data_IF_221357032956
#
_entry.id   IF_221357032956
#
_cell.length_a   1.000
_cell.length_b   1.000
_cell.length_c   1.000
_cell.angle_alpha   90.00
_cell.angle_beta   90.00
_cell.angle_gamma   90.00
#
_symmetry.space_group_name_H-M   'P 1'
#
loop_
_entity.id
_entity.type
_entity.pdbx_description
1 polymer ?
#
# COMPACT_ATOMS: atom_id res chain seq x y z
N UNK A 1 -13.31 -17.24 9.67
CA UNK A 1 -13.28 -15.54 9.96
C UNK A 1 -11.97 -15.58 10.87
N UNK A 2 -10.89 -16.21 11.93
CA UNK A 2 -9.90 -15.92 12.74
C UNK A 2 -8.74 -15.91 12.37
N UNK A 3 -8.43 -16.32 10.45
CA UNK A 3 -7.53 -15.87 9.65
C UNK A 3 -7.30 -14.87 9.40
N UNK A 4 -8.55 -14.82 8.68
CA UNK A 4 -8.90 -13.46 8.10
C UNK A 4 -7.86 -12.08 9.33
N UNK A 5 -8.54 -12.30 10.34
CA UNK A 5 -8.54 -10.99 11.69
C UNK A 5 -6.61 -11.46 12.07
N UNK A 6 -6.10 -12.50 12.00
CA UNK A 6 -4.59 -12.63 12.24
C UNK A 6 -3.75 -12.12 11.04
N UNK A 7 -4.39 -12.19 9.63
CA UNK A 7 -3.47 -11.20 8.45
C UNK A 7 -3.71 -9.62 8.75
N UNK A 8 -4.62 -9.31 9.51
CA UNK A 8 -5.20 -8.21 9.73
C UNK A 8 -4.42 -7.39 10.43
N UNK A 9 -3.95 -7.88 11.76
CA UNK A 9 -3.59 -7.78 12.72
C UNK A 9 -2.16 -7.88 12.13
N UNK A 10 -1.31 -8.91 11.88
CA UNK A 10 -0.32 -9.03 11.20
C UNK A 10 0.03 -7.47 10.39
N UNK A 11 -0.05 -7.39 9.27
CA UNK A 11 -0.32 -6.30 8.34
C UNK A 11 -0.37 -4.94 9.73
N UNK A 12 -1.07 -4.38 10.19
CA UNK A 12 -1.24 -3.48 11.12
C UNK A 12 -0.03 -3.68 11.85
N UNK A 13 0.60 -4.57 12.43
CA UNK A 13 1.62 -4.39 13.69
C UNK A 13 2.93 -4.03 12.68
N UNK A 14 2.79 -5.04 11.49
CA UNK A 14 4.21 -4.15 10.26
C UNK A 14 4.22 -2.55 9.96
N UNK A 15 3.48 -2.56 9.89
CA UNK A 15 2.58 -0.97 9.37
C UNK A 15 3.14 -0.36 10.69
N UNK A 16 2.63 -0.37 11.62
CA UNK A 16 2.87 0.34 12.88
C UNK A 16 4.57 0.18 13.32
N UNK A 17 5.18 -0.78 13.24
CA UNK A 17 6.53 -1.18 13.28
C UNK A 17 7.77 -1.51 11.99
N UNK A 18 7.29 -0.31 10.99
CA UNK A 18 8.43 -0.63 10.09
C UNK A 18 9.51 -0.85 10.04
N UNK A 19 10.11 0.67 10.51
CA UNK A 19 11.44 0.34 11.06
C UNK A 19 12.23 -0.30 12.00
N UNK A 20 11.58 -0.73 12.93
CA UNK A 20 12.26 -1.69 14.00
C UNK A 20 11.77 -3.64 13.82
N UNK A 21 10.74 -3.65 13.15
CA UNK A 21 10.39 -4.81 12.68
C UNK A 21 11.33 -5.32 12.26
N UNK A 22 11.84 -6.97 13.02
CA UNK A 22 13.09 -7.48 12.69
C UNK A 22 12.87 -8.72 11.73
N UNK A 23 11.63 -8.87 11.38
CA UNK A 23 11.15 -10.19 10.76
C UNK A 23 10.02 -11.20 10.93
N UNK A 24 10.00 -12.21 9.84
CA UNK A 24 8.60 -12.50 10.39
C UNK A 24 8.41 -13.09 11.59
N UNK A 25 9.35 -13.51 11.85
CA UNK A 25 9.27 -14.13 13.51
C UNK A 25 8.64 -13.21 14.13
N UNK A 26 8.82 -12.21 14.56
CA UNK A 26 8.42 -11.00 15.26
C UNK A 26 7.19 -11.01 15.30
N UNK A 27 6.89 -10.85 13.64
CA UNK A 27 5.54 -10.69 13.51
C UNK A 27 4.31 -12.24 13.87
N UNK A 28 4.91 -13.21 13.76
CA UNK A 28 4.37 -14.39 13.69
C UNK A 28 4.12 -14.52 15.60
N UNK A 29 4.86 -13.93 16.32
CA UNK A 29 5.11 -13.88 17.84
C UNK A 29 4.27 -13.17 18.52
N UNK A 30 3.61 -12.25 17.49
CA UNK A 30 2.76 -10.65 17.98
C UNK A 30 1.44 -11.41 17.74
N UNK A 31 1.30 -12.46 16.41
CA UNK A 31 -0.08 -12.96 16.10
C UNK A 31 -0.11 -14.03 16.90
N UNK A 32 0.32 -14.87 17.79
CA UNK A 32 0.13 -16.10 18.80
C UNK A 32 0.47 -17.08 17.76
N UNK A 33 0.85 -17.15 16.58
CA UNK A 33 0.88 -18.44 15.67
C UNK A 33 2.36 -18.88 14.88
N UNK A 34 2.59 -20.17 14.59
CA UNK A 34 3.93 -20.42 13.83
C UNK A 34 4.23 -19.83 12.61
N UNK A 35 5.76 -18.97 12.88
CA UNK A 35 6.06 -18.28 11.49
C UNK A 35 5.74 -18.69 10.09
N UNK A 36 6.02 -20.21 10.20
CA UNK A 36 5.53 -21.33 9.13
C UNK A 36 3.70 -21.01 8.44
N UNK A 37 3.04 -21.17 9.30
CA UNK A 37 1.99 -20.94 9.11
C UNK A 37 1.52 -19.37 8.55
N UNK A 38 1.96 -18.28 9.67
CA UNK A 38 1.70 -17.06 9.28
C UNK A 38 2.50 -16.97 7.21
N UNK A 39 3.76 -17.38 7.56
CA UNK A 39 4.58 -16.91 5.49
C UNK A 39 3.70 -17.84 5.07
N UNK A 40 3.29 -18.91 5.14
CA UNK A 40 2.21 -19.96 3.83
C UNK A 40 0.86 -18.99 4.04
N UNK A 41 0.06 -18.82 5.11
CA UNK A 41 -1.28 -17.72 4.92
C UNK A 41 -0.59 -16.74 3.83
N UNK A 42 -0.10 -15.90 4.74
CA UNK A 42 0.47 -14.44 3.95
C UNK A 42 0.58 -14.55 2.25
N UNK A 43 1.60 -15.32 2.35
CA UNK A 43 2.20 -15.62 0.63
C UNK A 43 0.60 -16.46 -0.26
N UNK A 44 -0.04 -17.03 0.48
CA UNK A 44 -1.38 -17.67 -0.46
C UNK A 44 -2.61 -16.44 -0.65
N UNK A 45 -2.82 -15.32 0.25
CA UNK A 45 -3.68 -14.51 0.60
C UNK A 45 -3.08 -13.24 -0.75
N UNK A 46 -1.60 -12.87 -0.31
CA UNK A 46 -1.17 -11.43 -0.82
C UNK A 46 -0.25 -11.42 -1.77
N UNK A 47 0.42 -12.75 -1.98
CA UNK A 47 1.01 -13.04 -3.43
C UNK A 47 2.62 -13.28 -3.01
N UNK A 48 3.16 -12.24 -2.00
CA UNK A 48 4.39 -11.94 -1.90
C UNK A 48 4.43 -12.71 0.15
N UNK A 49 6.07 -12.58 0.35
CA UNK A 49 6.21 -13.19 1.23
C UNK A 49 6.11 -11.98 2.35
N UNK A 50 6.08 -12.17 4.03
CA UNK A 50 6.62 -11.20 4.73
C UNK A 50 7.53 -10.08 5.20
N UNK A 51 9.16 -11.13 4.59
CA UNK A 51 9.90 -10.22 3.98
C UNK A 51 9.87 -9.45 3.54
N UNK A 52 9.38 -9.69 1.60
CA UNK A 52 9.36 -9.39 0.83
C UNK A 52 8.09 -7.71 1.19
N UNK A 53 7.23 -8.11 1.51
CA UNK A 53 6.28 -7.33 1.96
C UNK A 53 6.54 -5.95 3.22
N UNK A 54 7.28 -6.76 3.88
CA UNK A 54 8.19 -5.40 4.65
C UNK A 54 9.15 -4.48 3.86
N UNK A 55 10.01 -5.20 3.21
CA UNK A 55 11.27 -5.00 2.90
C UNK A 55 10.78 -3.46 1.80
N UNK A 56 9.68 -4.03 0.51
CA UNK A 56 9.40 -3.36 -0.44
C UNK A 56 8.51 -1.82 0.24
N UNK A 57 7.74 -2.19 1.35
CA UNK A 57 6.77 -0.58 2.28
C UNK A 57 7.97 0.04 2.89
N UNK A 58 9.63 -0.23 3.35
CA UNK A 58 10.40 -0.07 3.44
C UNK A 58 10.93 1.16 2.42
N UNK A 59 11.36 0.43 1.06
CA UNK A 59 11.98 0.92 0.09
C UNK A 59 10.61 2.26 -0.47
N UNK A 60 9.47 1.61 -0.33
CA UNK A 60 8.35 2.78 -0.70
C UNK A 60 8.27 4.15 0.51
N UNK A 61 8.49 3.85 1.38
CA UNK A 61 8.25 5.05 2.38
C UNK A 61 9.63 5.57 2.38
N UNK A 62 10.92 5.31 2.14
CA UNK A 62 12.38 5.81 2.04
C UNK A 62 12.06 6.26 0.62
N UNK A 63 11.33 6.05 -0.77
CA UNK A 63 11.39 6.92 -1.64
C UNK A 63 10.50 8.30 -1.26
N UNK A 64 9.36 8.15 -0.37
CA UNK A 64 8.34 9.28 0.20
C UNK A 64 9.51 10.27 0.87
N UNK A 65 10.29 9.93 1.51
CA UNK A 65 11.13 10.82 2.39
C UNK A 65 12.51 11.48 1.77
N UNK A 66 12.33 10.59 0.55
CA UNK A 66 13.79 11.29 -0.37
C UNK A 66 13.19 12.60 -1.37
N UNK A 67 11.79 12.71 -1.41
CA UNK A 67 11.18 13.40 -2.41
C UNK A 67 11.02 14.64 -1.55
N UNK A 68 10.56 14.39 -0.03
CA UNK A 68 9.90 14.96 1.17
C UNK A 68 11.13 15.86 1.94
N UNK A 69 12.31 15.48 1.88
CA UNK A 69 13.73 16.05 2.62
C UNK A 69 15.04 16.30 1.43
N UNK A 70 15.16 17.31 2.36
CA UNK A 70 16.92 17.16 1.75
C UNK A 70 18.26 16.36 2.69
N UNK A 71 17.48 15.48 3.66
CA UNK A 71 18.35 14.50 3.95
C UNK A 71 19.38 14.03 2.84
N UNK A 72 20.61 13.16 3.39
CA UNK A 72 21.39 12.60 1.99
C UNK A 72 21.08 10.90 1.96
N UNK A 73 21.41 10.41 1.08
CA UNK A 73 20.71 9.11 1.11
C UNK A 73 21.17 8.68 1.81
N UNK A 74 22.40 8.23 2.29
CA UNK A 74 22.98 7.06 3.60
C UNK A 74 22.35 7.61 4.96
N UNK A 75 22.43 8.52 5.26
CA UNK A 75 20.92 8.94 6.06
C UNK A 75 19.41 7.91 6.14
N UNK A 76 18.87 8.30 5.29
CA UNK A 76 17.91 7.50 5.24
C UNK A 76 18.43 5.86 4.92
N UNK A 77 19.04 5.67 4.39
CA UNK A 77 19.46 4.34 3.74
C UNK A 77 19.61 3.69 5.78
N UNK A 78 20.43 4.59 6.06
CA UNK A 78 20.50 3.44 7.51
C UNK A 78 19.18 3.40 7.99
N UNK A 79 18.29 4.63 8.18
CA UNK A 79 16.98 4.63 9.05
C UNK A 79 15.98 3.77 8.55
N UNK A 80 16.34 3.14 7.00
CA UNK A 80 15.35 2.10 6.73
C UNK A 80 15.81 0.65 6.55
N UNK A 81 16.97 0.38 7.22
CA UNK A 81 17.74 -0.53 7.96
C UNK A 81 18.73 -1.37 6.91
N UNK A 82 19.42 -0.31 6.24
CA UNK A 82 20.51 -0.83 5.40
C UNK A 82 21.91 -0.49 5.80
N UNK A 83 23.00 -1.38 5.84
CA UNK A 83 24.42 -0.64 6.37
C UNK A 83 24.77 0.09 5.45
N UNK A 84 24.75 -0.01 4.58
CA UNK A 84 25.23 1.12 3.34
C UNK A 84 24.92 1.20 2.30
N UNK A 85 25.24 2.73 1.53
CA UNK A 85 24.30 3.35 0.45
C UNK A 85 24.35 2.79 -0.81
N UNK A 86 25.34 1.33 -0.94
CA UNK A 86 25.09 0.79 -2.02
C UNK A 86 24.22 -0.38 -2.04
N UNK A 87 24.23 -0.81 -0.83
CA UNK A 87 23.17 -1.98 -0.73
C UNK A 87 21.52 -1.49 -0.76
N UNK A 88 21.06 -0.35 -0.33
CA UNK A 88 20.09 0.52 -0.39
C UNK A 88 20.22 0.66 -1.68
N UNK A 89 20.69 1.45 -2.20
CA UNK A 89 20.57 1.84 -3.90
C UNK A 89 20.45 0.90 -4.92
N UNK A 90 20.93 -0.31 -4.79
CA UNK A 90 20.63 -1.46 -5.14
C UNK A 90 19.48 -1.85 -4.85
N UNK A 91 18.75 -2.33 -3.94
CA UNK A 91 17.56 -2.58 -3.49
C UNK A 91 16.52 -1.49 -3.91
N UNK A 92 16.46 -0.74 -4.08
CA UNK A 92 16.16 0.43 -4.22
C UNK A 92 15.51 0.31 -5.37
N UNK A 93 16.63 0.33 -6.49
CA UNK A 93 16.74 0.14 -7.76
C UNK A 93 16.18 -0.89 -8.43
N UNK A 94 15.92 -2.21 -7.69
CA UNK A 94 15.42 -3.26 -7.75
C UNK A 94 13.56 -2.90 -7.89
N UNK A 95 13.43 -2.13 -6.49
CA UNK A 95 12.04 -2.33 -6.14
C UNK A 95 11.47 -1.10 -7.63
N UNK A 96 12.05 0.39 -7.72
CA UNK A 96 11.40 1.21 -8.00
C UNK A 96 11.52 1.12 -10.02
N UNK A 97 12.50 0.75 -9.93
CA UNK A 97 13.32 0.90 -11.65
C UNK A 97 14.46 1.61 -11.53
N UNK A 98 14.53 2.39 -10.87
CA UNK A 98 15.01 3.87 -10.69
C UNK A 98 16.08 4.51 -9.76
N UNK A 99 16.70 5.12 -9.60
CA UNK A 99 17.95 5.67 -8.71
C UNK A 99 16.99 6.29 -7.69
N UNK A 100 17.71 5.95 -6.19
CA UNK A 100 17.21 7.36 -5.31
C UNK A 100 17.33 8.94 -5.51
N UNK A 101 18.30 8.85 -6.13
CA UNK A 101 18.30 10.02 -6.58
C UNK A 101 17.39 10.93 -8.06
N UNK A 102 16.98 9.76 -8.55
CA UNK A 102 16.24 10.25 -9.53
C UNK A 102 15.05 9.96 -9.17
N UNK A 103 14.80 9.57 -8.55
CA UNK A 103 13.37 9.75 -7.40
C UNK A 103 13.04 10.78 -6.24
N UNK A 104 14.33 11.25 -6.42
CA UNK A 104 14.32 12.90 -5.44
C UNK A 104 13.85 13.81 -6.40
N UNK A 105 14.78 13.45 -7.68
CA UNK A 105 14.19 14.56 -8.60
C UNK A 105 13.22 14.51 -9.38
N UNK A 106 12.27 13.55 -9.50
CA UNK A 106 10.85 13.19 -10.12
C UNK A 106 10.40 12.39 -9.77
N UNK A 107 9.35 12.49 -8.58
CA UNK A 107 8.73 12.33 -7.80
C UNK A 107 8.00 10.78 -8.83
N UNK A 108 7.39 11.17 -10.23
CA UNK A 108 6.87 10.27 -10.88
C UNK A 108 7.20 9.30 -11.56
N UNK A 109 8.75 8.83 -11.28
CA UNK A 109 8.92 7.59 -10.94
C UNK A 109 9.22 6.43 -10.25
N UNK A 110 8.67 6.84 -9.17
CA UNK A 110 8.49 6.15 -7.89
C UNK A 110 7.30 4.53 -8.27
N UNK A 111 7.54 3.59 -7.77
CA UNK A 111 6.72 2.27 -7.88
C UNK A 111 5.90 2.85 -6.78
N UNK A 112 4.71 2.62 -6.83
CA UNK A 112 3.45 2.49 -5.60
C UNK A 112 3.48 1.07 -5.15
N UNK A 113 3.87 1.14 -3.44
CA UNK A 113 3.19 -0.08 -2.79
C UNK A 113 2.80 0.36 -1.63
N UNK A 114 1.92 0.89 -1.68
CA UNK A 114 0.28 1.29 -0.62
C UNK A 114 0.52 0.12 0.62
N UNK A 115 0.15 -0.04 1.63
CA UNK A 115 -0.10 -0.63 3.00
C UNK A 115 -1.26 -1.61 2.48
N UNK A 116 -1.09 -3.06 2.84
CA UNK A 116 -2.38 -4.08 2.44
C UNK A 116 -3.65 -3.58 3.06
N UNK A 117 -4.38 -3.67 2.32
CA UNK A 117 -6.07 -3.45 3.34
C UNK A 117 -6.52 -4.89 3.04
N UNK A 118 -7.04 -5.19 4.09
CA UNK A 118 -7.91 -6.73 4.14
C UNK A 118 -9.29 -5.97 4.51
N UNK A 119 -10.00 -6.70 3.19
CA UNK A 119 -11.54 -6.15 3.23
C UNK A 119 -12.22 -7.60 3.21
N UNK A 120 -13.56 -7.71 3.54
CA UNK A 120 -14.17 -9.04 3.65
C UNK A 120 -15.50 -8.84 3.27
N UNK A 121 -15.42 -9.59 1.93
CA UNK A 121 -16.69 -9.32 0.34
C UNK A 121 -17.60 -10.49 1.35
N UNK A 122 -19.17 -10.08 1.74
CA UNK A 122 -19.53 -10.92 1.67
C UNK A 122 -21.21 -10.95 0.59
N UNK A 123 -20.84 -12.18 -0.10
CA UNK A 123 -22.05 -12.09 -1.12
C UNK A 123 -23.34 -13.60 -1.16
N UNK A 124 -24.56 -12.92 -0.59
CA UNK A 124 -25.32 -13.94 -0.64
C UNK A 124 -26.35 -13.62 0.04
N UNK A 125 -27.34 -14.24 -0.65
CA UNK A 125 -29.09 -14.23 -0.11
C UNK A 125 -29.63 -13.01 -0.06
N UNK A 126 -29.40 -11.73 -0.66
CA UNK A 126 -30.23 -10.64 -1.15
C UNK A 126 -30.15 -10.19 -2.72
N UNK A 127 -30.60 -9.99 -3.37
CA UNK A 127 -30.87 -8.90 -4.41
C UNK A 127 -29.68 -7.79 -5.05
N UNK A 128 -29.11 -7.54 -3.70
CA UNK A 128 -28.24 -6.81 -3.76
C UNK A 128 -26.83 -7.05 -2.76
N UNK A 129 -25.91 -7.45 -3.93
CA UNK A 129 -24.33 -6.93 -3.53
C UNK A 129 -24.21 -5.16 -2.64
N UNK A 130 -23.56 -5.55 -1.72
CA UNK A 130 -23.35 -4.59 -0.81
C UNK A 130 -21.59 -5.49 0.19
N UNK A 131 -20.76 -4.56 0.06
CA UNK A 131 -19.51 -4.13 0.99
C UNK A 131 -20.05 -3.37 2.24
N UNK A 132 -19.47 -4.11 3.22
CA UNK A 132 -19.70 -2.45 4.44
C UNK A 132 -18.04 -2.77 4.84
N UNK A 133 -17.12 -1.85 5.02
CA UNK A 133 -16.12 -1.37 5.30
C UNK A 133 -16.12 -0.61 6.67
N UNK A 134 -15.83 -0.53 7.72
CA UNK A 134 -15.41 0.37 8.97
C UNK A 134 -14.03 0.60 8.76
N UNK A 135 -13.74 2.05 8.12
CA UNK A 135 -12.84 2.82 7.84
C UNK A 135 -12.91 3.90 9.11
N UNK A 136 -11.33 4.52 9.46
CA UNK A 136 -11.37 5.97 10.09
C UNK A 136 -12.13 7.10 8.83
N UNK A 137 -12.19 7.72 9.73
CA UNK A 137 -12.13 9.04 9.25
C UNK A 137 -12.04 9.24 8.04
N UNK A 138 -11.86 9.81 6.80
CA UNK A 138 -11.01 10.06 5.99
C UNK A 138 -11.85 11.39 4.98
N UNK A 139 -10.53 12.12 4.67
CA UNK A 139 -10.93 13.41 4.01
C UNK A 139 -11.13 12.88 2.53
N UNK A 140 -12.37 13.29 1.63
CA UNK A 140 -12.28 12.85 0.37
C UNK A 140 -12.28 14.34 -0.73
N UNK A 141 -11.34 14.58 -1.45
CA UNK A 141 -11.29 15.34 -2.44
C UNK A 141 -11.73 15.43 -3.72
N UNK A 142 -13.10 15.77 -4.46
CA UNK A 142 -13.22 15.40 -5.67
C UNK A 142 -14.03 15.75 -6.38
N UNK A 143 -14.39 16.02 -7.40
CA UNK A 143 -15.55 17.10 -8.39
C UNK A 143 -16.83 16.81 -8.25
N UNK A 144 -18.06 17.36 -7.96
CA UNK A 144 -19.23 16.92 -7.74
C UNK A 144 -20.05 17.90 -9.10
N UNK A 145 -21.24 16.78 -9.23
CA UNK A 145 -21.83 16.81 -10.24
C UNK A 145 -23.35 16.05 -9.67
N UNK A 146 -24.08 17.01 -9.89
CA UNK A 146 -25.60 16.69 -9.60
C UNK A 146 -26.53 16.19 -11.26
N UNK A 147 -26.57 14.88 -10.74
CA UNK A 147 -27.55 14.79 -11.95
C UNK A 147 -29.18 14.18 -11.84
N UNK A 148 -30.28 14.47 -12.79
CA UNK A 148 -31.35 14.23 -12.66
C UNK A 148 -31.45 12.76 -12.60
N UNK A 149 -32.52 12.16 -11.45
CA UNK A 149 -33.16 10.22 -11.60
C UNK A 149 -33.30 10.07 -13.18
N UNK A 150 -33.70 10.72 -13.56
CA UNK A 150 -34.65 10.45 -14.98
C UNK A 150 -33.59 10.28 -16.00
N UNK A 151 -32.39 11.15 -15.92
CA UNK A 151 -31.78 11.38 -17.06
C UNK A 151 -29.87 10.48 -16.54
N UNK A 152 -30.13 10.40 -15.21
CA UNK A 152 -28.60 9.39 -14.27
C UNK A 152 -27.89 8.11 -15.51
N UNK A 153 -29.10 7.66 -16.02
CA UNK A 153 -28.72 6.21 -16.49
C UNK A 153 -27.24 6.74 -17.56
N UNK A 154 -27.89 7.87 -18.34
CA UNK A 154 -26.68 8.21 -19.29
C UNK A 154 -25.59 9.26 -19.00
N UNK A 155 -26.04 9.85 -18.03
CA UNK A 155 -24.86 11.22 -17.70
C UNK A 155 -24.02 10.94 -16.85
N UNK A 156 -24.51 9.54 -15.81
CA UNK A 156 -23.31 9.43 -15.08
C UNK A 156 -22.34 8.23 -16.17
N UNK A 157 -22.32 7.94 -16.64
CA UNK A 157 -21.26 7.07 -17.86
C UNK A 157 -20.24 7.82 -18.48
N UNK A 158 -21.42 9.24 -18.86
CA UNK A 158 -20.83 10.22 -19.69
C UNK A 158 -19.73 10.80 -18.67
N UNK A 159 -20.35 11.27 -17.82
CA UNK A 159 -19.57 12.08 -16.99
C UNK A 159 -18.01 10.88 -16.26
N UNK A 160 -17.81 10.06 -16.07
CA UNK A 160 -16.78 9.29 -15.84
C UNK A 160 -16.05 9.11 -16.69
N UNK A 161 -16.61 9.12 -18.00
CA UNK A 161 -15.76 8.61 -19.18
C UNK A 161 -14.78 10.23 -19.53
N UNK A 162 -15.62 11.63 -19.32
CA UNK A 162 -14.85 12.88 -19.16
C UNK A 162 -14.03 12.85 -18.18
N UNK A 163 -14.13 12.33 -16.85
CA UNK A 163 -13.46 12.15 -15.48
C UNK A 163 -12.00 11.83 -15.68
N UNK A 164 -12.19 10.19 -16.32
CA UNK A 164 -11.29 9.58 -16.89
C UNK A 164 -10.10 10.04 -17.73
N UNK A 165 -10.50 11.12 -18.84
CA UNK A 165 -9.92 11.29 -19.80
C UNK A 165 -8.67 12.67 -19.57
N UNK A 166 -9.58 13.71 -18.14
CA UNK A 166 -9.12 14.96 -17.79
C UNK A 166 -8.01 14.44 -16.77
N UNK A 167 -8.47 13.39 -15.74
CA UNK A 167 -8.10 13.48 -14.46
C UNK A 167 -7.21 12.26 -14.40
N UNK A 168 -7.22 11.00 -15.60
CA UNK A 168 -6.75 9.72 -15.45
C UNK A 168 -5.04 9.47 -15.04
N UNK A 169 -4.85 10.90 -15.36
CA UNK A 169 -3.17 10.90 -15.31
C UNK A 169 -2.38 11.30 -13.64
N UNK A 170 -3.89 11.82 -12.79
CA UNK A 170 -3.21 12.86 -11.93
C UNK A 170 -4.24 11.80 -10.55
N UNK A 171 -4.94 10.75 -10.60
CA UNK A 171 -6.07 10.13 -9.41
C UNK A 171 -5.07 8.88 -9.08
N UNK A 172 -3.36 8.75 -9.72
CA UNK A 172 -2.74 7.95 -9.59
C UNK A 172 -1.60 8.64 -9.01
N UNK A 173 -1.42 9.75 -8.86
CA UNK A 173 -0.52 10.50 -8.21
C UNK A 173 -0.12 10.49 -6.44
#
# INVERSE_FOLDING_TARGET
MEWLTIIKDAIEYMEQNLLTVTGPEEVAKHVHISTIYLQRGFQVLTGCTLGEYIRNRRLFEAGLKLTQTDEKVIDIALEYGYETPESFTKAFTRFHGTTPIEVRRDRSKMQLFLPLHVSIKIQGGSKMNYTVEITEAFTVIGFERLFSFETSYKEIPDFWTEMYKIHAPNILA
#
